data_IF_501498133134
#
_entry.id   IF_501498133134
#
_cell.length_a   1.000
_cell.length_b   1.000
_cell.length_c   1.000
_cell.angle_alpha   90.00
_cell.angle_beta   90.00
_cell.angle_gamma   90.00
#
_symmetry.space_group_name_H-M   'P 1'
#
loop_
_entity.id
_entity.type
_entity.pdbx_description
1 polymer ?
#
# COMPACT_ATOMS: atom_id res chain seq x y z
N UNK A 1 31.56 56.96 9.37
CA UNK A 1 29.61 57.48 9.82
C UNK A 1 28.62 56.94 8.77
N UNK A 2 28.16 56.05 8.96
CA UNK A 2 26.69 55.68 7.89
C UNK A 2 26.62 54.29 8.30
N UNK A 3 26.84 53.71 9.23
CA UNK A 3 25.85 52.48 9.73
C UNK A 3 24.62 51.97 8.43
N UNK A 4 24.57 51.30 7.89
CA UNK A 4 23.14 50.60 7.26
C UNK A 4 23.14 49.09 8.04
N UNK A 5 22.05 48.55 8.45
CA UNK A 5 21.96 47.62 9.18
C UNK A 5 20.79 47.15 8.08
N UNK A 6 21.36 45.75 7.71
CA UNK A 6 20.12 45.02 6.39
C UNK A 6 19.62 44.26 7.35
N UNK A 7 18.42 44.07 7.37
CA UNK A 7 17.50 43.27 8.21
C UNK A 7 17.42 42.00 7.81
N UNK A 8 17.34 41.13 8.63
CA UNK A 8 17.23 39.64 8.34
C UNK A 8 16.23 39.42 8.44
N UNK A 9 15.38 38.87 7.01
CA UNK A 9 14.17 38.72 7.16
C UNK A 9 13.96 37.07 7.27
N UNK A 10 13.83 36.68 8.31
CA UNK A 10 13.48 35.01 8.97
C UNK A 10 12.27 34.91 8.39
N UNK A 11 12.08 34.58 7.08
CA UNK A 11 10.77 34.07 6.28
C UNK A 11 10.62 32.62 6.90
N UNK A 12 10.03 32.58 7.66
CA UNK A 12 9.38 31.51 8.43
C UNK A 12 8.46 30.70 7.26
N UNK A 13 8.82 29.94 7.00
CA UNK A 13 8.19 28.97 5.73
C UNK A 13 7.67 27.98 6.61
N UNK A 14 5.90 28.32 6.64
CA UNK A 14 5.08 27.60 6.65
C UNK A 14 5.59 26.10 6.38
N UNK A 15 5.65 25.29 7.06
CA UNK A 15 5.73 23.99 6.96
C UNK A 15 4.10 23.87 7.06
N UNK A 16 3.91 23.12 5.56
CA UNK A 16 2.78 22.24 5.24
C UNK A 16 2.65 20.88 5.42
N UNK A 17 2.72 20.69 6.32
CA UNK A 17 2.56 19.08 6.90
C UNK A 17 1.52 18.83 6.44
N UNK A 18 1.68 18.17 4.60
CA UNK A 18 1.06 17.35 3.99
C UNK A 18 0.66 15.58 4.76
N UNK A 19 -0.81 16.27 5.43
CA UNK A 19 -0.65 14.70 6.40
C UNK A 19 -0.59 13.62 5.18
N UNK A 20 -0.01 12.67 5.89
CA UNK A 20 0.20 11.21 5.08
C UNK A 20 -1.31 10.71 5.38
N UNK A 21 -1.71 10.39 4.09
CA UNK A 21 -3.36 9.72 3.41
C UNK A 21 -2.39 8.43 4.02
N UNK A 22 -3.50 7.85 5.55
CA UNK A 22 -3.40 6.76 5.90
C UNK A 22 -3.23 5.38 4.84
N UNK A 23 -2.17 4.95 4.04
CA UNK A 23 -2.22 4.38 3.50
C UNK A 23 -2.34 2.94 3.88
N UNK A 24 -3.24 1.99 3.95
CA UNK A 24 -3.55 0.64 4.11
C UNK A 24 -3.18 -0.11 3.26
N UNK A 25 -2.55 -1.41 3.77
CA UNK A 25 -2.25 -2.72 2.88
C UNK A 25 -3.10 -3.51 2.91
N UNK A 26 -3.30 -4.60 1.89
CA UNK A 26 -3.98 -5.82 2.17
C UNK A 26 -2.92 -6.87 1.28
N UNK A 27 -2.88 -8.21 1.50
CA UNK A 27 -2.62 -9.57 0.69
C UNK A 27 -3.56 -10.19 0.36
N UNK A 28 -3.82 -10.79 -0.83
CA UNK A 28 -4.31 -11.36 -1.72
C UNK A 28 -3.23 -12.70 -1.97
N UNK A 29 -3.75 -14.14 -1.55
CA UNK A 29 -3.32 -15.06 -1.89
C UNK A 29 -3.48 -15.52 -3.15
N UNK A 30 -2.86 -16.19 -3.76
CA UNK A 30 -3.29 -17.08 -5.32
C UNK A 30 -2.70 -18.44 -4.92
N UNK A 31 -1.97 -19.05 -6.40
CA UNK A 31 -1.35 -20.12 -6.47
C UNK A 31 0.09 -19.73 -6.78
N UNK A 32 0.76 -21.04 -7.48
CA UNK A 32 1.72 -21.07 -8.07
C UNK A 32 1.78 -20.29 -9.56
N UNK A 33 2.85 -19.80 -9.74
CA UNK A 33 2.65 -18.52 -11.04
C UNK A 33 2.49 -19.11 -12.00
N UNK A 34 2.16 -20.48 -12.54
CA UNK A 34 1.78 -21.25 -13.49
C UNK A 34 0.60 -21.24 -13.76
N UNK A 35 -0.49 -21.53 -12.28
CA UNK A 35 -1.72 -21.02 -12.44
C UNK A 35 -2.31 -19.92 -13.20
N UNK A 36 -4.16 -20.11 -12.92
CA UNK A 36 -4.74 -19.20 -13.08
C UNK A 36 -4.60 -17.61 -12.18
N UNK A 37 -4.69 -18.62 -11.19
CA UNK A 37 -4.49 -17.34 -9.61
C UNK A 37 -4.38 -16.69 -9.49
N UNK A 38 -2.42 -16.65 -10.23
CA UNK A 38 -1.23 -15.96 -9.96
C UNK A 38 -2.11 -14.30 -10.84
N UNK A 39 -2.34 -15.00 -12.00
CA UNK A 39 -2.26 -13.26 -12.97
C UNK A 39 -3.80 -12.51 -12.83
N UNK A 40 -4.76 -13.92 -12.34
CA UNK A 40 -5.88 -13.42 -11.58
C UNK A 40 -5.88 -12.56 -10.71
N UNK A 41 -4.98 -12.73 -9.42
CA UNK A 41 -5.00 -12.19 -8.34
C UNK A 41 -4.09 -10.91 -9.08
N UNK A 42 -3.20 -11.09 -9.47
CA UNK A 42 -2.45 -9.71 -9.75
C UNK A 42 -3.34 -8.75 -10.60
N UNK A 43 -4.22 -8.67 -11.32
CA UNK A 43 -5.18 -8.03 -11.79
C UNK A 43 -6.48 -7.42 -10.71
N UNK A 44 -6.94 -8.37 -9.77
CA UNK A 44 -7.35 -7.79 -8.49
C UNK A 44 -6.94 -6.96 -7.57
N UNK A 45 -5.57 -7.30 -7.55
CA UNK A 45 -5.15 -6.50 -6.89
C UNK A 45 -5.20 -5.31 -7.15
N UNK A 46 -4.67 -5.03 -8.34
CA UNK A 46 -4.88 -3.62 -9.24
C UNK A 46 -6.00 -3.07 -9.06
N UNK A 47 -6.87 -3.66 -9.74
CA UNK A 47 -8.58 -2.51 -9.53
C UNK A 47 -8.51 -2.71 -8.40
N UNK A 48 -8.70 -3.40 -6.82
CA UNK A 48 -9.08 -2.66 -5.85
C UNK A 48 -7.93 -1.53 -5.10
N UNK A 49 -6.42 -1.43 -5.66
CA UNK A 49 -5.96 -0.43 -5.98
C UNK A 49 -6.11 0.63 -6.71
N UNK A 50 -7.01 0.36 -7.44
CA UNK A 50 -7.67 1.73 -8.26
C UNK A 50 -8.79 1.88 -7.91
N UNK A 51 -9.43 1.68 -7.08
CA UNK A 51 -10.95 1.48 -7.01
C UNK A 51 -11.12 2.24 -5.31
N UNK A 52 -9.96 1.92 -4.24
CA UNK A 52 -10.11 1.95 -3.07
C UNK A 52 -9.01 2.91 -2.99
N UNK A 53 -9.37 4.32 -2.89
CA UNK A 53 -8.99 5.17 -2.34
C UNK A 53 -7.99 4.96 -0.82
N UNK A 54 -6.46 4.72 -0.74
CA UNK A 54 -5.98 4.81 0.29
C UNK A 54 -5.79 2.97 0.34
N UNK A 55 -6.05 2.39 -0.11
CA UNK A 55 -5.71 1.02 -0.19
C UNK A 55 -4.75 0.42 -1.10
N UNK A 56 -3.48 -0.45 -0.68
CA UNK A 56 -2.89 -0.99 -1.52
C UNK A 56 -2.83 -2.68 -1.49
N UNK A 57 -3.27 -3.24 -2.48
CA UNK A 57 -3.49 -4.69 -2.39
C UNK A 57 -2.39 -5.02 -3.11
N UNK A 58 -1.70 -6.51 -2.57
CA UNK A 58 -0.62 -7.40 -3.16
C UNK A 58 -0.95 -8.36 -3.59
N UNK A 59 -1.17 -8.93 -4.74
CA UNK A 59 -1.09 -10.61 -4.82
C UNK A 59 0.06 -11.13 -4.32
N UNK A 60 0.26 -12.20 -3.75
CA UNK A 60 1.23 -13.36 -3.11
C UNK A 60 1.06 -14.67 -3.89
N UNK A 61 2.25 -15.10 -3.94
CA UNK A 61 2.62 -16.59 -5.06
C UNK A 61 2.48 -17.44 -3.66
N UNK A 62 1.66 -18.60 -3.20
CA UNK A 62 1.57 -19.54 -2.27
C UNK A 62 1.37 -20.95 -2.85
N UNK A 63 1.49 -21.74 -1.70
CA UNK A 63 1.20 -23.12 -2.28
C UNK A 63 -0.32 -23.25 -2.83
N UNK A 64 -1.52 -22.65 -2.41
CA UNK A 64 -2.80 -22.63 -3.23
C UNK A 64 -3.79 -22.72 -1.73
N UNK A 65 -4.85 -23.17 -2.20
CA UNK A 65 -6.76 -22.76 -1.17
C UNK A 65 -5.69 -23.05 0.22
N UNK A 66 -5.25 -24.06 0.45
CA UNK A 66 -4.90 -25.25 1.73
C UNK A 66 -4.34 -23.92 2.72
N UNK A 67 -3.49 -23.27 1.88
CA UNK A 67 -2.34 -22.30 2.64
C UNK A 67 -2.80 -21.09 2.58
N UNK A 68 -4.14 -20.78 1.72
CA UNK A 68 -4.17 -19.36 1.88
C UNK A 68 -5.45 -19.72 2.61
N UNK A 69 -6.30 -20.15 2.94
CA UNK A 69 -7.53 -20.41 4.24
C UNK A 69 -6.85 -20.63 5.39
N UNK A 70 -5.54 -21.50 5.91
CA UNK A 70 -4.70 -21.59 7.14
C UNK A 70 -3.97 -20.30 7.19
N UNK A 71 -3.53 -19.16 6.11
CA UNK A 71 -3.18 -17.99 6.55
C UNK A 71 -3.93 -17.03 6.66
N UNK A 72 -5.32 -16.85 6.05
CA UNK A 72 -6.65 -15.77 6.37
C UNK A 72 -6.89 -16.55 7.73
N UNK A 73 -7.19 -17.94 8.41
CA UNK A 73 -7.49 -18.02 9.98
C UNK A 73 -6.54 -17.53 10.84
N UNK A 74 -5.22 -17.78 10.80
CA UNK A 74 -4.42 -16.91 11.02
C UNK A 74 -4.14 -15.52 11.47
N UNK A 75 -4.67 -14.79 10.20
CA UNK A 75 -4.73 -13.09 10.77
C UNK A 75 -3.36 -12.83 10.10
N UNK A 76 -2.74 -13.85 8.98
CA UNK A 76 -1.21 -13.30 8.08
C UNK A 76 -1.93 -13.30 6.83
N UNK A 77 -2.75 -13.31 6.77
CA UNK A 77 -3.66 -12.49 4.91
C UNK A 77 -4.81 -12.19 5.36
N UNK A 78 -5.10 -11.11 4.47
CA UNK A 78 -6.78 -10.60 3.84
C UNK A 78 -7.48 -11.22 3.41
N UNK A 79 -6.79 -11.74 2.40
CA UNK A 79 -7.77 -12.56 1.60
C UNK A 79 -7.02 -13.66 0.74
N UNK A 80 -7.85 -14.61 0.36
CA UNK A 80 -7.17 -15.95 0.30
C UNK A 80 -8.26 -16.19 -1.18
N UNK A 81 -7.61 -16.82 -2.31
CA UNK A 81 -8.15 -17.67 -3.03
C UNK A 81 -8.18 -19.09 -2.76
N UNK A 82 -9.41 -19.56 -3.04
CA UNK A 82 -9.79 -21.00 -2.50
C UNK A 82 -10.60 -21.69 -3.66
#
# INVERSE_FOLDING_TARGET
MKKLAVPLILSVGIACSAGDADRRFASLGTAGTGGIYYPLGGAIARMVGEAVAGLQMTAEVTGGSVENLNRVASGEMDVGMA
#
